data_IF_884491055136
#
_entry.id   IF_884491055136
#
_cell.length_a   1.000
_cell.length_b   1.000
_cell.length_c   1.000
_cell.angle_alpha   90.00
_cell.angle_beta   90.00
_cell.angle_gamma   90.00
#
_symmetry.space_group_name_H-M   'P 1'
#
loop_
_entity.id
_entity.type
_entity.pdbx_description
1 polymer ?
#
# COMPACT_ATOMS: atom_id res chain seq x y z
N UNK A 1 21.30 -5.50 -2.24
CA UNK A 1 20.04 -5.29 -2.96
C UNK A 1 18.77 -5.67 -3.15
N UNK A 2 17.85 -4.64 -3.01
CA UNK A 2 16.29 -5.09 -3.02
C UNK A 2 16.19 -4.56 -4.36
N UNK A 3 15.77 -5.66 -5.26
CA UNK A 3 15.25 -5.53 -6.67
C UNK A 3 13.63 -4.99 -6.27
N UNK A 4 13.55 -3.64 -6.40
CA UNK A 4 12.36 -3.36 -6.84
C UNK A 4 12.12 -3.87 -7.97
N UNK A 5 10.91 -4.80 -7.78
CA UNK A 5 10.07 -5.29 -8.55
C UNK A 5 8.50 -4.71 -8.88
N UNK A 6 8.13 -3.81 -9.95
CA UNK A 6 6.47 -3.80 -10.06
C UNK A 6 5.55 -4.55 -10.01
N UNK A 7 4.23 -4.56 -9.96
CA UNK A 7 3.51 -5.42 -10.47
C UNK A 7 3.12 -4.94 -11.89
N UNK A 8 3.42 -6.19 -12.94
CA UNK A 8 2.45 -5.95 -14.30
C UNK A 8 1.16 -5.70 -14.09
N UNK A 9 0.73 -4.81 -15.09
CA UNK A 9 -0.59 -4.49 -15.26
C UNK A 9 -1.44 -5.70 -15.74
N UNK A 10 -1.56 -6.42 -16.34
CA UNK A 10 -2.09 -7.79 -16.36
C UNK A 10 -2.43 -8.77 -15.28
N UNK A 11 -1.26 -8.33 -14.37
CA UNK A 11 -1.10 -9.37 -13.05
C UNK A 11 -2.03 -8.09 -12.04
N UNK A 12 -1.78 -7.43 -11.98
CA UNK A 12 -2.31 -5.95 -11.21
C UNK A 12 -4.10 -5.99 -11.44
N UNK A 13 -4.42 -6.24 -12.82
CA UNK A 13 -5.80 -6.58 -13.35
C UNK A 13 -6.77 -7.94 -12.49
N UNK A 14 -5.27 -8.98 -13.10
CA UNK A 14 -5.84 -10.20 -12.23
C UNK A 14 -6.35 -10.17 -10.40
N UNK A 15 -5.27 -9.59 -10.19
CA UNK A 15 -4.89 -9.38 -8.46
C UNK A 15 -6.39 -8.38 -8.04
N UNK A 16 -6.51 -7.46 -8.81
CA UNK A 16 -8.39 -6.51 -8.55
C UNK A 16 -9.48 -7.38 -8.54
N UNK A 17 -9.62 -8.32 -9.61
CA UNK A 17 -10.54 -9.19 -9.90
C UNK A 17 -10.40 -10.58 -9.35
N UNK A 18 -10.04 -10.79 -8.67
CA UNK A 18 -9.95 -12.42 -8.13
C UNK A 18 -10.38 -12.28 -6.29
N UNK A 19 -11.55 -13.29 -6.75
CA UNK A 19 -11.82 -13.87 -4.92
C UNK A 19 -10.64 -14.63 -4.86
N UNK A 20 -10.40 -14.26 -3.60
CA UNK A 20 -9.42 -15.93 -3.15
C UNK A 20 -10.14 -16.92 -2.30
N UNK A 21 -11.69 -16.32 -1.93
CA UNK A 21 -12.58 -17.83 -1.78
C UNK A 21 -11.80 -17.52 0.62
N UNK A 22 -10.64 -16.99 0.64
CA UNK A 22 -10.53 -16.48 2.27
C UNK A 22 -10.74 -14.94 2.34
N UNK A 23 -11.36 -14.78 3.72
CA UNK A 23 -11.82 -13.48 3.69
C UNK A 23 -10.34 -12.36 4.12
N UNK A 24 -9.58 -12.87 4.94
CA UNK A 24 -8.26 -12.65 5.52
C UNK A 24 -7.09 -12.59 4.01
N UNK A 25 -6.99 -13.66 2.85
CA UNK A 25 -6.42 -12.78 1.56
C UNK A 25 -7.13 -11.68 0.43
N UNK A 26 -8.65 -11.62 0.92
CA UNK A 26 -9.27 -11.08 0.30
C UNK A 26 -9.11 -9.52 0.60
N UNK A 27 -8.83 -9.58 2.19
CA UNK A 27 -8.49 -7.88 2.91
C UNK A 27 -7.21 -7.95 2.55
N UNK A 28 -6.20 -8.50 2.71
CA UNK A 28 -4.78 -7.85 2.39
C UNK A 28 -4.88 -7.68 0.91
N UNK A 29 -5.55 -8.59 -0.16
CA UNK A 29 -5.82 -7.73 -1.39
C UNK A 29 -5.91 -6.88 -1.65
N UNK A 30 -7.01 -6.19 -0.83
CA UNK A 30 -7.90 -4.76 -0.59
C UNK A 30 -7.12 -3.59 0.30
N UNK A 31 -6.29 -4.20 1.18
CA UNK A 31 -5.10 -3.07 1.67
C UNK A 31 -3.92 -2.92 0.64
N UNK A 32 -3.39 -4.25 -0.28
CA UNK A 32 -2.74 -3.66 -1.14
C UNK A 32 -3.30 -2.75 -2.37
N UNK A 33 -4.48 -2.89 -2.56
CA UNK A 33 -4.63 -1.89 -4.06
C UNK A 33 -5.42 -0.94 -3.68
N UNK A 34 -5.82 -0.63 -1.69
CA UNK A 34 -5.65 0.45 -0.95
C UNK A 34 -4.73 1.37 -1.13
N UNK A 35 -3.36 1.09 -0.91
CA UNK A 35 -2.37 1.31 -1.03
C UNK A 35 -2.03 1.95 -2.41
N UNK A 36 -1.84 1.32 -3.36
CA UNK A 36 -2.25 1.58 -4.66
C UNK A 36 -3.05 2.97 -5.10
N UNK A 37 -4.51 2.59 -4.88
CA UNK A 37 -5.59 3.94 -5.05
C UNK A 37 -5.51 5.08 -4.73
N UNK A 38 -4.79 5.20 -3.34
CA UNK A 38 -3.96 6.47 -2.56
C UNK A 38 -2.67 6.73 -3.08
N UNK A 39 -2.47 6.43 -5.06
CA UNK A 39 -0.46 6.95 -5.17
C UNK A 39 0.09 6.37 -4.33
N UNK A 40 0.19 5.05 -4.14
CA UNK A 40 1.22 4.19 -3.11
C UNK A 40 1.89 4.84 -1.85
N UNK A 41 0.23 4.94 -0.87
CA UNK A 41 0.03 5.45 0.20
C UNK A 41 0.85 4.37 0.88
N UNK A 42 1.98 4.81 2.23
CA UNK A 42 2.62 3.66 2.83
C UNK A 42 2.10 3.08 4.01
N UNK A 43 2.68 1.34 3.84
CA UNK A 43 1.52 0.77 5.37
C UNK A 43 1.65 1.49 6.42
N UNK A 44 2.36 2.25 6.89
CA UNK A 44 2.21 3.15 8.11
C UNK A 44 1.45 4.58 8.25
N UNK A 45 1.22 5.52 6.59
CA UNK A 45 0.21 6.02 6.88
C UNK A 45 -1.17 5.55 6.38
N UNK A 46 -1.31 4.39 6.39
CA UNK A 46 -2.50 3.70 6.11
C UNK A 46 -3.03 3.18 7.89
N UNK A 47 -2.18 2.42 8.37
CA UNK A 47 -2.41 2.19 9.62
C UNK A 47 -2.70 3.48 10.92
N UNK A 48 -2.44 4.51 10.50
CA UNK A 48 -2.60 5.81 11.49
C UNK A 48 -3.43 6.85 10.48
N UNK A 49 -4.13 6.40 9.43
CA UNK A 49 -5.09 6.86 8.59
C UNK A 49 -6.70 7.16 10.00
N UNK A 50 -7.35 7.80 10.09
CA UNK A 50 -8.66 8.31 11.20
C UNK A 50 -9.80 8.42 10.15
N UNK A 51 -10.93 7.97 10.76
CA UNK A 51 -12.13 8.92 10.10
C UNK A 51 -11.93 9.52 9.87
N UNK A 52 -11.32 10.32 10.89
CA UNK A 52 -11.43 12.20 10.78
C UNK A 52 -10.76 12.90 10.37
N UNK A 53 -10.17 11.96 9.41
CA UNK A 53 -9.36 12.55 8.15
C UNK A 53 -9.53 12.46 6.78
N UNK A 54 -11.21 11.94 6.73
CA UNK A 54 -12.19 11.52 5.70
C UNK A 54 -13.22 12.61 5.90
N UNK A 55 -12.56 13.45 4.71
CA UNK A 55 -13.54 14.61 4.73
C UNK A 55 -13.64 15.63 3.40
N UNK A 56 -14.46 16.49 2.88
CA UNK A 56 -14.73 16.71 1.37
C UNK A 56 -14.31 16.17 0.15
N UNK A 57 -14.74 14.64 0.24
CA UNK A 57 -14.49 13.84 -0.87
C UNK A 57 -12.82 13.30 -1.20
N UNK A 58 -12.14 13.46 -0.15
CA UNK A 58 -10.62 13.05 0.47
C UNK A 58 -9.83 12.71 1.24
N UNK A 59 -9.00 12.22 1.43
CA UNK A 59 -8.54 11.46 2.61
C UNK A 59 -7.72 12.66 2.39
N UNK A 60 -7.22 13.01 3.70
CA UNK A 60 -6.40 14.03 4.53
C UNK A 60 -5.38 13.43 5.40
N UNK A 61 -3.94 13.10 4.90
CA UNK A 61 -2.88 12.38 6.14
C UNK A 61 -1.56 13.43 6.25
N UNK A 62 -1.59 13.77 6.84
CA UNK A 62 0.69 13.80 7.67
C UNK A 62 1.10 12.91 6.81
N UNK A 63 2.24 12.39 6.34
CA UNK A 63 2.98 11.58 6.04
C UNK A 63 4.10 11.31 7.05
N UNK A 64 3.90 9.95 8.02
CA UNK A 64 4.78 9.90 9.19
C UNK A 64 6.44 9.86 8.60
N UNK A 65 6.84 9.68 7.92
CA UNK A 65 8.13 9.76 7.24
C UNK A 65 8.64 11.33 7.23
N UNK A 66 7.54 12.14 7.03
CA UNK A 66 8.31 13.48 5.85
C UNK A 66 7.20 14.65 6.40
N UNK A 67 6.43 14.21 7.20
CA UNK A 67 5.89 15.17 7.69
C UNK A 67 5.25 15.86 6.76
N UNK A 68 4.95 15.52 5.74
CA UNK A 68 4.68 16.46 4.61
C UNK A 68 2.90 16.09 4.56
N UNK A 69 1.55 17.34 4.09
CA UNK A 69 0.39 17.03 4.30
C UNK A 69 -0.11 16.28 3.07
N UNK A 70 -1.11 15.61 2.63
CA UNK A 70 -1.51 14.83 1.74
C UNK A 70 -3.03 15.25 1.48
N UNK A 71 -3.58 15.57 0.92
CA UNK A 71 -4.92 15.15 0.26
C UNK A 71 -4.79 14.41 -1.11
N UNK A 72 -5.58 13.07 -1.10
CA UNK A 72 -6.03 12.39 -2.01
C UNK A 72 -7.24 12.43 -2.15
N UNK A 73 -8.16 12.62 -3.62
CA UNK A 73 -9.32 12.04 -3.86
C UNK A 73 -9.87 11.11 -3.55
N UNK A 74 -11.25 10.55 -2.73
CA UNK A 74 -11.58 9.54 -2.99
C UNK A 74 -12.20 9.09 -3.99
N UNK A 75 -11.35 8.05 -5.03
CA UNK A 75 -11.81 7.68 -6.33
C UNK A 75 -13.09 6.32 -5.66
N UNK A 76 -13.86 6.13 -6.68
CA UNK A 76 -14.78 4.84 -5.97
C UNK A 76 -14.60 3.52 -5.49
N UNK A 77 -13.33 3.42 -6.21
CA UNK A 77 -12.64 1.85 -5.69
C UNK A 77 -11.98 2.82 -4.28
N UNK A 78 -11.56 3.26 -3.69
CA UNK A 78 -11.01 3.79 -2.48
C UNK A 78 -12.12 3.93 -1.76
N UNK A 79 -13.66 4.53 -1.90
CA UNK A 79 -14.93 4.41 -1.26
C UNK A 79 -15.03 3.16 -0.92
N UNK A 80 -15.31 2.22 -2.20
CA UNK A 80 -15.63 0.76 -1.89
C UNK A 80 -14.86 -0.02 -1.12
N UNK A 81 -13.34 0.65 -0.88
CA UNK A 81 -12.69 -0.36 0.43
C UNK A 81 -13.12 0.01 1.76
N UNK A 82 -13.33 1.35 1.80
CA UNK A 82 -13.47 2.08 2.97
C UNK A 82 -14.63 1.62 3.43
N UNK A 83 -15.75 1.88 2.87
CA UNK A 83 -17.53 1.17 2.99
C UNK A 83 -17.18 -0.03 3.68
N UNK A 84 -16.32 -1.05 2.82
CA UNK A 84 -16.54 -2.16 2.97
C UNK A 84 -15.73 -2.79 4.33
N UNK A 85 -15.04 -2.05 4.64
CA UNK A 85 -13.98 -2.37 6.10
C UNK A 85 -13.90 -1.29 7.36
N UNK A 86 -15.72 -0.21 6.83
CA UNK A 86 -16.18 0.23 8.21
C UNK A 86 -16.26 -0.26 9.39
N UNK A 87 -16.17 0.00 10.61
CA UNK A 87 -16.08 -0.55 11.61
C UNK A 87 -17.15 0.60 12.40
N UNK A 88 -17.68 1.30 12.99
CA UNK A 88 -18.31 2.16 13.53
C UNK A 88 -17.70 2.16 14.91
N UNK A 89 -17.18 0.97 15.66
CA UNK A 89 -16.78 1.08 16.78
C UNK A 89 -15.38 1.34 17.20
N UNK A 90 -14.28 1.50 15.25
CA UNK A 90 -13.17 1.91 15.08
C UNK A 90 -12.92 3.35 15.23
N UNK A 91 -11.48 3.93 15.31
CA UNK A 91 -11.26 5.49 14.91
C UNK A 91 -10.47 5.26 13.55
N UNK A 92 -9.95 4.20 13.06
CA UNK A 92 -9.36 4.27 12.17
C UNK A 92 -10.09 3.53 10.42
N UNK A 93 -9.65 4.21 9.69
CA UNK A 93 -10.33 4.32 8.05
C UNK A 93 -10.11 2.58 7.59
N UNK A 94 -9.26 2.17 8.11
CA UNK A 94 -8.41 0.49 7.96
C UNK A 94 -8.51 -0.18 8.81
N UNK A 95 -8.66 -1.58 8.76
CA UNK A 95 -9.07 -2.62 9.88
C UNK A 95 -6.94 -2.82 10.30
N UNK A 96 -6.10 -1.93 9.49
CA UNK A 96 -4.96 -2.65 9.62
C UNK A 96 -4.16 -2.43 11.07
N UNK A 97 -4.58 -1.08 11.65
CA UNK A 97 -4.42 -1.60 13.56
C UNK A 97 -5.53 -2.17 13.92
N UNK A 98 -6.34 -2.36 13.74
CA UNK A 98 -7.17 -3.54 14.90
C UNK A 98 -6.57 -5.17 14.43
N UNK A 99 -6.25 -5.47 13.23
CA UNK A 99 -5.16 -6.54 13.06
C UNK A 99 -4.02 -6.74 14.16
N UNK A 100 -2.77 -5.86 14.39
CA UNK A 100 -2.05 -5.61 15.38
C UNK A 100 -2.37 -5.61 16.71
N UNK A 101 -3.30 -5.30 16.94
CA UNK A 101 -4.32 -5.35 18.42
C UNK A 101 -4.82 -6.71 18.91
N UNK A 102 -4.97 -6.83 17.53
CA UNK A 102 -5.99 -8.91 18.05
C UNK A 102 -4.99 -9.58 17.80
N UNK A 103 -3.52 -9.49 16.88
CA UNK A 103 -2.46 -10.16 17.11
C UNK A 103 -1.68 -10.30 18.35
N UNK A 104 -1.89 -9.03 19.56
CA UNK A 104 -1.20 -8.81 20.61
C UNK A 104 -2.23 -8.92 21.58
N UNK A 105 -3.14 -9.39 21.34
CA UNK A 105 -4.58 -9.71 22.53
C UNK A 105 -4.25 -11.42 23.64
N UNK A 106 -3.08 -12.07 22.33
CA UNK A 106 -2.99 -13.37 23.36
C UNK A 106 -1.31 -12.51 24.31
N UNK A 107 -1.79 -11.02 24.68
CA UNK A 107 -0.68 -10.68 25.33
C UNK A 107 -1.81 -9.91 26.43
N UNK A 108 -2.06 -9.76 27.48
CA UNK A 108 -3.82 -9.34 28.30
C UNK A 108 -3.07 -7.91 27.94
N UNK A 109 -3.37 -6.65 28.06
CA UNK A 109 -3.22 -5.37 28.41
C UNK A 109 -4.59 -4.93 28.21
N UNK A 110 -4.83 -3.64 28.85
CA UNK A 110 -6.13 -3.05 28.59
C UNK A 110 -6.56 -1.79 28.00
N UNK A 111 -7.43 -2.36 26.95
CA UNK A 111 -8.02 -1.21 25.75
C UNK A 111 -9.29 -0.61 26.36
N UNK A 112 -8.51 -0.03 27.69
CA UNK A 112 -9.37 1.32 28.03
C UNK A 112 -8.49 2.21 28.53
N UNK A 113 -8.50 2.99 27.40
CA UNK A 113 -6.91 4.51 27.47
C UNK A 113 -6.11 4.94 26.15
N UNK A 114 -6.52 5.95 26.18
CA UNK A 114 -5.22 6.74 25.37
C UNK A 114 -4.24 5.33 25.50
N UNK A 115 -3.76 4.85 24.25
CA UNK A 115 -2.57 3.87 23.78
C UNK A 115 -1.73 4.63 24.11
N UNK A 116 -0.69 3.91 24.55
CA UNK A 116 0.93 4.79 24.31
C UNK A 116 1.16 4.46 23.05
N UNK A 117 2.47 5.50 22.40
CA UNK A 117 2.60 5.80 21.29
C UNK A 117 4.00 4.66 21.01
N UNK A 118 4.53 3.51 21.98
CA UNK A 118 5.04 2.88 21.88
C UNK A 118 4.15 1.48 21.50
N UNK A 119 2.97 1.56 21.96
CA UNK A 119 1.63 0.21 22.02
C UNK A 119 1.76 0.50 20.65
N UNK A 120 0.89 1.49 19.87
CA UNK A 120 0.57 1.39 19.12
C UNK A 120 1.70 1.20 17.71
N UNK A 121 2.78 1.62 17.87
CA UNK A 121 3.94 1.21 16.69
C UNK A 121 3.90 -0.24 16.82
N UNK A 122 3.91 -1.49 18.16
CA UNK A 122 3.66 -2.72 18.12
C UNK A 122 2.74 -3.13 17.06
N UNK A 123 1.53 -2.81 17.64
CA UNK A 123 0.78 -2.85 16.81
C UNK A 123 0.83 -2.66 15.36
N UNK A 124 1.29 -1.63 14.88
CA UNK A 124 1.67 -1.43 13.15
C UNK A 124 2.74 -2.94 13.09
N UNK A 125 3.65 -3.07 13.51
CA UNK A 125 4.36 -4.00 13.18
C UNK A 125 3.77 -5.51 13.24
N UNK A 126 3.24 -5.33 14.05
CA UNK A 126 2.37 -6.80 14.07
C UNK A 126 1.26 -7.03 13.01
N UNK A 127 0.51 -5.81 12.38
CA UNK A 127 -0.03 -5.52 11.44
C UNK A 127 0.79 -5.63 10.21
N UNK A 128 1.62 -5.00 9.92
CA UNK A 128 2.78 -5.29 9.10
C UNK A 128 3.43 -6.72 8.80
N UNK A 129 3.64 -7.77 9.22
CA UNK A 129 3.83 -8.75 9.46
C UNK A 129 2.86 -9.38 9.25
N UNK A 130 1.83 -9.46 9.50
CA UNK A 130 0.63 -9.99 9.33
C UNK A 130 -0.16 -10.49 7.72
N UNK A 131 0.40 -8.71 7.12
CA UNK A 131 -0.42 -8.92 5.57
C UNK A 131 0.68 -9.06 4.63
N UNK A 132 1.89 -9.33 5.18
CA UNK A 132 2.65 -9.56 4.40
C UNK A 132 3.17 -10.87 4.46
N UNK A 133 2.42 -11.96 4.91
CA UNK A 133 2.47 -13.45 5.03
C UNK A 133 1.38 -13.55 4.09
N UNK A 134 -0.08 -12.45 4.01
CA UNK A 134 -0.76 -12.96 3.38
C UNK A 134 -0.81 -12.26 1.59
N UNK A 135 -0.25 -11.61 1.61
CA UNK A 135 0.93 -10.79 0.31
C UNK A 135 1.65 -12.15 -0.09
N UNK A 136 2.68 -12.65 0.77
CA UNK A 136 3.29 -13.44 0.09
C UNK A 136 2.47 -15.19 -0.66
N UNK A 137 1.35 -15.50 -0.02
CA UNK A 137 0.46 -16.00 -0.10
C UNK A 137 -0.20 -15.92 -1.53
N UNK A 138 -0.81 -14.63 -1.34
CA UNK A 138 -1.48 -14.08 -3.32
C UNK A 138 -0.12 -14.19 -4.01
N UNK A 139 0.91 -13.70 -3.66
CA UNK A 139 2.05 -14.04 -5.17
C UNK A 139 1.96 -15.47 -5.36
N UNK A 140 1.90 -16.34 -4.35
CA UNK A 140 2.77 -17.57 -4.61
C UNK A 140 1.14 -18.11 -5.49
N UNK A 141 -0.16 -17.64 -5.19
CA UNK A 141 -1.27 -18.22 -5.82
C UNK A 141 -1.47 -17.68 -7.75
N UNK A 142 -0.50 -16.27 -7.83
CA UNK A 142 -1.09 -15.26 -8.90
C UNK A 142 0.64 -15.86 -9.85
N UNK A 143 1.35 -16.71 -9.04
CA UNK A 143 2.62 -16.98 -9.95
C UNK A 143 3.49 -15.32 -10.10
N UNK A 144 3.57 -14.83 -9.11
CA UNK A 144 4.45 -13.75 -9.16
C UNK A 144 5.47 -13.29 -8.33
N UNK A 145 6.16 -12.13 -8.60
CA UNK A 145 7.11 -12.08 -7.19
C UNK A 145 6.78 -11.60 -6.04
N UNK A 146 7.38 -11.48 -4.96
CA UNK A 146 6.40 -11.57 -3.54
C UNK A 146 5.96 -9.75 -3.35
N UNK A 147 4.72 -9.61 -3.12
CA UNK A 147 3.79 -8.26 -3.06
C UNK A 147 4.29 -7.74 -1.76
N UNK A 148 4.48 -6.63 -1.52
CA UNK A 148 4.65 -5.84 -0.52
C UNK A 148 4.14 -4.21 -1.00
N UNK A 149 3.91 -3.79 -0.19
CA UNK A 149 3.13 -2.35 0.02
C UNK A 149 3.63 -1.03 -0.92
N UNK A 150 5.06 -1.59 -0.75
CA UNK A 150 6.33 -0.94 -1.55
C UNK A 150 6.06 -1.28 -3.10
N UNK A 151 5.72 -2.74 -3.61
CA UNK A 151 5.66 -3.23 -4.76
C UNK A 151 4.00 -2.46 -5.17
N UNK A 152 2.91 -1.96 -4.42
CA UNK A 152 2.11 -1.04 -5.07
C UNK A 152 2.56 0.49 -5.12
N UNK A 153 2.89 0.78 -4.18
CA UNK A 153 3.98 2.17 -4.51
C UNK A 153 4.24 2.32 -6.09
N UNK A 154 5.68 1.39 -6.17
CA UNK A 154 5.75 0.88 -7.45
C UNK A 154 5.56 1.23 -8.69
N UNK A 155 4.33 0.02 -8.75
CA UNK A 155 3.62 -0.24 -9.69
C UNK A 155 2.68 1.34 -9.74
N UNK A 156 2.39 1.85 -9.15
CA UNK A 156 1.31 3.27 -9.15
C UNK A 156 2.37 3.85 -9.79
N UNK A 157 3.66 3.86 -9.11
CA UNK A 157 4.20 5.26 -10.12
C UNK A 157 4.81 4.76 -11.91
N UNK A 158 4.63 3.72 -12.21
CA UNK A 158 5.40 3.13 -13.65
C UNK A 158 4.05 3.05 -14.33
N UNK A 159 2.78 3.13 -13.78
CA UNK A 159 1.71 3.38 -14.38
C UNK A 159 1.22 4.26 -14.86
N UNK A 160 2.00 5.00 -14.12
CA UNK A 160 1.86 6.71 -14.43
C UNK A 160 2.87 7.65 -15.00
N UNK A 161 3.95 6.76 -15.16
CA UNK A 161 5.12 7.26 -15.88
C UNK A 161 4.60 6.31 -17.48
N UNK A 162 4.39 5.02 -17.50
CA UNK A 162 3.74 4.74 -18.58
C UNK A 162 2.56 5.48 -19.51
N UNK A 163 1.71 6.06 -18.70
CA UNK A 163 0.51 7.18 -19.37
C UNK A 163 1.17 8.32 -19.30
N UNK A 164 2.64 8.62 -19.51
CA UNK A 164 2.96 9.69 -19.74
C UNK A 164 3.29 11.48 -18.77
N UNK A 165 2.82 10.56 -17.60
CA UNK A 165 2.58 11.47 -16.25
C UNK A 165 4.37 12.21 -16.45
N UNK A 166 4.23 13.46 -16.22
CA UNK A 166 5.32 14.27 -15.88
C UNK A 166 6.37 13.57 -14.28
N UNK A 167 7.14 13.63 -14.70
CA UNK A 167 8.11 13.37 -13.18
C UNK A 167 7.92 14.16 -11.97
N UNK A 168 7.72 15.57 -12.08
CA UNK A 168 7.84 16.47 -11.05
C UNK A 168 5.96 16.04 -10.63
N UNK A 169 4.97 15.47 -11.32
CA UNK A 169 3.94 15.66 -10.34
C UNK A 169 3.37 13.77 -9.87
N UNK A 170 4.30 13.07 -10.94
CA UNK A 170 4.67 11.57 -9.90
C UNK A 170 5.61 12.15 -8.39
N UNK A 171 6.49 12.47 -8.75
CA UNK A 171 6.94 13.14 -7.43
C UNK A 171 6.14 13.32 -6.18
N UNK A 172 5.51 14.73 -6.54
CA UNK A 172 4.50 14.85 -5.31
C UNK A 172 3.36 14.02 -5.29
N UNK A 173 3.13 13.16 -6.21
CA UNK A 173 1.92 12.29 -5.67
C UNK A 173 2.38 11.13 -5.32
N UNK A 174 4.15 11.15 -4.99
CA UNK A 174 4.59 10.25 -3.75
C UNK A 174 5.37 11.15 -2.85
N UNK A 175 5.12 11.82 -2.68
CA UNK A 175 5.88 12.96 -1.63
C UNK A 175 7.08 12.72 -1.46
N UNK A 176 8.05 12.49 -2.63
CA UNK A 176 9.25 12.33 -2.69
C UNK A 176 9.71 14.33 -2.02
N UNK A 177 10.58 14.56 -1.03
CA UNK A 177 11.17 15.91 -1.10
C UNK A 177 11.79 16.53 -1.94
N UNK A 178 12.39 16.18 -3.64
CA UNK A 178 13.34 15.73 -3.94
C UNK A 178 13.05 14.92 -5.24
N UNK A 179 12.73 15.55 -6.61
CA UNK A 179 12.48 15.35 -7.79
C UNK A 179 13.89 14.03 -8.17
N UNK A 180 15.09 14.79 -7.66
CA UNK A 180 16.30 14.07 -7.80
C UNK A 180 15.89 12.34 -7.42
N UNK A 181 15.35 12.09 -6.17
CA UNK A 181 14.79 11.11 -5.45
C UNK A 181 13.38 10.25 -6.31
N UNK A 182 12.99 10.64 -7.32
CA UNK A 182 12.08 10.21 -7.85
C UNK A 182 12.52 9.97 -9.66
N UNK A 183 13.46 10.64 -9.78
CA UNK A 183 14.05 10.03 -11.29
C UNK A 183 15.07 8.82 -11.02
N UNK A 184 15.82 9.02 -9.69
CA UNK A 184 16.58 7.79 -8.82
C UNK A 184 15.49 6.27 -9.42
N UNK A 185 14.56 6.90 -8.60
CA UNK A 185 13.67 5.48 -8.06
C UNK A 185 13.22 5.14 -9.77
N UNK A 186 12.53 5.98 -10.69
CA UNK A 186 12.34 5.59 -11.97
C UNK A 186 13.13 5.14 -12.78
N UNK A 187 14.33 5.37 -12.59
CA UNK A 187 15.46 5.00 -13.35
C UNK A 187 15.60 3.33 -12.90
N UNK A 188 15.65 3.32 -11.58
CA UNK A 188 16.19 1.74 -11.50
C UNK A 188 14.42 0.85 -12.03
N UNK A 189 13.74 1.78 -12.11
CA UNK A 189 12.55 0.44 -12.62
C UNK A 189 12.61 0.57 -14.39
N UNK A 190 13.84 1.73 -14.98
CA UNK A 190 13.62 1.13 -16.37
C UNK A 190 14.53 0.01 -16.93
N UNK A 191 15.93 -0.17 -15.75
CA UNK A 191 16.74 -0.43 -16.14
C UNK A 191 16.76 -2.30 -15.88
N UNK A 192 15.46 -2.60 -14.95
CA UNK A 192 14.89 -3.75 -14.96
C UNK A 192 14.03 -3.74 -16.12
N UNK A 193 13.20 -3.22 -16.80
CA UNK A 193 12.65 -3.14 -18.04
C UNK A 193 13.27 -3.75 -18.91
N UNK A 194 14.14 -2.88 -19.38
CA UNK A 194 15.42 -3.29 -20.08
C UNK A 194 16.15 -4.59 -19.98
N UNK A 195 16.34 -4.65 -18.83
CA UNK A 195 17.03 -6.39 -18.65
C UNK A 195 15.79 -7.37 -19.06
N UNK A 196 14.79 -7.46 -18.82
CA UNK A 196 14.00 -8.03 -19.06
C UNK A 196 13.43 -8.21 -20.53
N UNK A 197 13.78 -7.11 -20.98
CA UNK A 197 13.61 -6.88 -22.93
C UNK A 197 14.71 -7.79 -23.16
N UNK A 198 15.92 -7.07 -22.86
CA UNK A 198 16.97 -8.15 -23.19
C UNK A 198 17.33 -9.92 -22.73
N UNK A 199 16.46 -10.02 -21.50
CA UNK A 199 16.18 -11.34 -21.47
C UNK A 199 15.21 -12.08 -22.71
N UNK A 200 14.39 -11.76 -22.69
CA UNK A 200 13.29 -11.58 -24.57
C UNK A 200 14.46 -12.21 -25.27
N UNK A 201 14.99 -11.10 -25.52
CA UNK A 201 15.72 -10.64 -27.08
C UNK A 201 17.09 -11.91 -26.83
N UNK A 202 17.19 -12.29 -26.21
CA UNK A 202 18.66 -13.36 -26.22
C UNK A 202 17.94 -14.96 -26.13
N UNK A 203 16.89 -15.46 -25.83
CA UNK A 203 15.78 -16.47 -25.69
C UNK A 203 15.39 -16.49 -26.98
N UNK A 204 15.68 -15.84 -27.81
CA UNK A 204 15.81 -16.87 -29.56
C UNK A 204 16.36 -17.33 -30.12
#
# INVERSE_FOLDING_TARGET
>A
CCSYTNLNIKKYRTLAGRDFGESELNEARDMFLFSFYARGMSFVDMCYLRKTKVWNEALHYERQKTHQVFSVALTPQLREIIFRYDDPGSPWVLPCMQRGMLSSANKQEDMNGDVPPASLYNFYCMALHYYLILLKEISRRLGCRNLTFNVARHTWATEARSMGVPTPHISEGLGHTSERTTRIYLASLDRQTVDEVNERVTKL
#
